data_IF_085353397183
#
_entry.id   IF_085353397183
#
_cell.length_a   1.000
_cell.length_b   1.000
_cell.length_c   1.000
_cell.angle_alpha   90.00
_cell.angle_beta   90.00
_cell.angle_gamma   90.00
#
_symmetry.space_group_name_H-M   'P 1'
#
loop_
_entity.id
_entity.type
_entity.pdbx_description
1 polymer ?
#
# COMPACT_ATOMS: atom_id res chain seq x y z
N UNK A 1 -14.46 12.22 5.36
CA UNK A 1 -14.79 11.79 4.29
C UNK A 1 -14.59 10.56 4.34
N UNK A 2 -16.02 9.50 3.58
CA UNK A 2 -15.56 8.18 3.20
C UNK A 2 -15.19 8.25 1.66
N UNK A 3 -15.09 6.48 1.43
CA UNK A 3 -14.40 6.29 0.47
C UNK A 3 -15.45 6.48 -0.66
N UNK A 4 -16.77 6.43 -0.14
CA UNK A 4 -17.59 6.83 -1.14
C UNK A 4 -18.00 8.03 -1.80
N UNK A 5 -17.87 9.03 -0.65
CA UNK A 5 -17.88 10.50 -1.25
C UNK A 5 -16.53 10.72 -1.78
N UNK A 6 -15.57 10.06 -1.69
CA UNK A 6 -14.49 10.40 -2.53
C UNK A 6 -13.92 9.77 -3.93
N UNK A 7 -15.01 8.72 -4.20
CA UNK A 7 -14.91 7.69 -5.05
C UNK A 7 -16.15 7.87 -5.46
N UNK A 8 -16.77 8.06 -5.50
CA UNK A 8 -18.42 7.87 -5.78
C UNK A 8 -18.92 5.99 -5.64
N UNK A 9 -19.91 5.91 -6.78
CA UNK A 9 -20.59 4.33 -6.24
C UNK A 9 -19.33 3.81 -6.33
N UNK A 10 -19.39 2.25 -5.31
CA UNK A 10 -18.14 1.36 -5.74
C UNK A 10 -18.72 0.15 -6.97
N UNK A 11 -17.82 -0.41 -7.27
CA UNK A 11 -18.04 -1.12 -8.72
C UNK A 11 -18.29 -2.77 -8.43
N UNK A 12 -18.19 -2.88 -6.77
CA UNK A 12 -18.34 -4.14 -6.30
C UNK A 12 -19.15 -3.70 -4.92
N UNK A 13 -20.29 -4.55 -4.63
CA UNK A 13 -20.33 -4.51 -3.01
C UNK A 13 -20.82 -5.84 -2.41
N UNK A 14 -20.31 -5.84 -1.39
CA UNK A 14 -20.74 -7.29 -1.03
C UNK A 14 -21.32 -6.99 0.32
N UNK A 15 -21.58 -7.79 1.33
CA UNK A 15 -22.06 -7.68 2.92
C UNK A 15 -20.35 -7.35 3.62
N UNK A 16 -19.94 -7.53 2.90
CA UNK A 16 -18.23 -7.20 3.92
C UNK A 16 -16.96 -6.49 3.54
N UNK A 17 -17.18 -6.41 1.95
CA UNK A 17 -16.61 -4.81 1.12
C UNK A 17 -17.44 -4.31 0.15
N UNK A 18 -16.43 -3.07 0.10
CA UNK A 18 -16.96 -1.76 -0.81
C UNK A 18 -15.36 -2.14 -2.04
N UNK A 19 -15.67 -2.15 -3.22
CA UNK A 19 -14.39 -2.66 -4.31
C UNK A 19 -14.81 -1.06 -5.26
N UNK A 20 -13.24 -0.40 -5.64
CA UNK A 20 -13.67 0.14 -6.96
C UNK A 20 -12.35 -0.22 -7.80
N UNK A 21 -12.44 -0.59 -8.88
CA UNK A 21 -11.07 -0.75 -10.04
C UNK A 21 -10.78 0.40 -10.68
N UNK A 22 -9.59 0.56 -10.91
CA UNK A 22 -9.09 1.21 -11.80
C UNK A 22 -9.10 2.91 -11.36
N UNK A 23 -9.20 3.20 -9.90
CA UNK A 23 -9.68 4.73 -9.74
C UNK A 23 -8.51 5.38 -9.04
N UNK A 24 -8.11 6.17 -9.57
CA UNK A 24 -7.06 7.36 -9.50
C UNK A 24 -5.91 6.67 -10.05
N UNK A 25 -4.62 6.80 -8.91
CA UNK A 25 -3.38 5.73 -8.99
C UNK A 25 -3.88 4.27 -8.95
N UNK A 26 -4.86 3.94 -8.62
CA UNK A 26 -5.31 3.04 -8.09
C UNK A 26 -5.36 2.03 -8.99
N UNK A 27 -4.99 0.41 -9.57
CA UNK A 27 -5.35 -0.56 -9.77
C UNK A 27 -6.94 -1.11 -9.17
N UNK A 28 -7.07 -0.43 -7.68
CA UNK A 28 -7.81 -0.89 -6.90
C UNK A 28 -7.86 -0.75 -5.61
N UNK A 29 -9.21 -0.13 -4.94
CA UNK A 29 -9.27 0.25 -3.70
C UNK A 29 -10.40 -0.56 -3.02
N UNK A 30 -10.53 -0.96 -1.92
CA UNK A 30 -11.20 -1.67 -1.43
C UNK A 30 -11.19 -1.40 0.25
N UNK A 31 -12.42 -1.20 0.81
CA UNK A 31 -12.72 -0.93 2.39
C UNK A 31 -13.47 -2.25 2.44
N UNK A 32 -12.92 -2.60 3.56
CA UNK A 32 -13.93 -3.66 4.71
C UNK A 32 -14.35 -3.90 5.69
N UNK A 33 -15.56 -4.23 6.08
CA UNK A 33 -16.49 -4.49 6.87
C UNK A 33 -15.28 -4.97 8.47
N UNK A 34 -14.57 -5.44 8.02
CA UNK A 34 -13.70 -6.30 9.18
C UNK A 34 -12.42 -5.14 9.81
N UNK A 35 -12.72 -4.16 10.76
CA UNK A 35 -11.71 -3.73 11.50
C UNK A 35 -10.68 -4.38 12.39
N UNK A 36 -9.30 -4.23 11.69
CA UNK A 36 -7.92 -4.92 11.75
C UNK A 36 -7.31 -4.06 12.45
N UNK A 37 -6.67 -4.33 13.89
CA UNK A 37 -6.43 -3.46 14.67
C UNK A 37 -4.83 -3.55 14.26
N UNK A 38 -4.06 -2.26 14.40
CA UNK A 38 -2.72 -1.73 13.86
C UNK A 38 -1.82 -0.70 14.72
N UNK A 39 -1.09 -1.28 15.26
CA UNK A 39 -0.45 -0.29 16.21
C UNK A 39 0.76 0.57 15.95
N UNK A 40 0.81 0.75 14.44
CA UNK A 40 2.22 1.14 14.33
C UNK A 40 1.66 2.33 13.10
N UNK A 41 1.85 3.84 13.15
CA UNK A 41 2.72 4.48 14.04
C UNK A 41 2.39 4.60 15.21
N UNK A 42 0.79 4.49 15.31
CA UNK A 42 -0.16 4.60 16.47
C UNK A 42 -1.43 4.04 16.24
N UNK A 43 -1.57 3.59 17.31
CA UNK A 43 -3.01 2.79 17.29
C UNK A 43 -3.88 3.33 16.46
N UNK A 44 -4.33 2.81 15.51
CA UNK A 44 -5.91 2.48 14.62
C UNK A 44 -6.16 1.61 13.75
N UNK A 45 -7.59 1.82 12.94
CA UNK A 45 -7.62 0.17 12.34
C UNK A 45 -7.44 0.53 10.99
N UNK A 46 -7.14 -0.66 10.71
CA UNK A 46 -6.97 -0.98 9.06
C UNK A 46 -7.92 -1.68 8.23
N UNK A 47 -8.94 -0.71 7.49
CA UNK A 47 -10.08 -1.08 6.56
C UNK A 47 -9.79 -0.47 5.34
N UNK A 48 -9.01 0.23 4.62
CA UNK A 48 -8.98 0.74 3.38
C UNK A 48 -7.55 0.44 2.52
N UNK A 49 -7.63 -0.69 1.74
CA UNK A 49 -6.32 -0.76 1.12
C UNK A 49 -6.89 -0.37 0.02
N UNK A 50 -5.63 -0.31 -0.56
CA UNK A 50 -5.26 0.19 -1.69
C UNK A 50 -3.89 -0.46 -2.55
N UNK A 51 -4.08 -0.31 -3.60
CA UNK A 51 -3.46 -1.78 -4.77
C UNK A 51 -2.87 -1.21 -5.94
N UNK A 52 -0.91 -0.85 -6.13
CA UNK A 52 -0.63 -0.64 -6.92
C UNK A 52 -0.02 -1.79 -7.90
N UNK A 53 0.52 -1.17 -8.78
CA UNK A 53 1.38 -2.99 -9.95
C UNK A 53 2.71 -1.97 -9.52
N UNK A 54 3.20 -3.11 -9.02
CA UNK A 54 4.96 -2.96 -8.78
C UNK A 54 5.43 -4.54 -8.56
N UNK A 55 6.76 -4.34 -8.89
CA UNK A 55 7.70 -5.17 -8.82
C UNK A 55 8.63 -4.86 -7.84
N UNK A 56 8.60 -5.80 -6.50
CA UNK A 56 9.22 -5.51 -5.38
C UNK A 56 10.09 -6.92 -5.56
N UNK A 57 11.63 -6.92 -5.73
CA UNK A 57 13.32 -7.38 -5.64
C UNK A 57 12.29 -8.13 -4.39
N UNK A 58 12.32 -9.45 -4.88
CA UNK A 58 12.64 -10.79 -3.64
C UNK A 58 13.63 -10.67 -1.82
N UNK A 59 14.74 -9.54 -2.48
CA UNK A 59 15.67 -9.60 -1.09
C UNK A 59 15.15 -8.25 -0.73
N UNK A 60 13.68 -7.76 -0.84
CA UNK A 60 13.57 -6.51 -0.24
C UNK A 60 11.44 -7.06 0.72
N UNK A 61 11.54 -8.56 0.07
CA UNK A 61 10.19 -9.01 0.69
C UNK A 61 10.23 -8.85 2.46
N UNK A 62 10.93 -9.25 3.33
CA UNK A 62 11.83 -9.05 4.45
C UNK A 62 11.90 -7.58 4.86
N UNK A 63 12.30 -6.81 4.32
CA UNK A 63 12.46 -5.53 4.64
C UNK A 63 11.30 -5.06 4.98
N UNK A 64 10.07 -4.69 4.05
CA UNK A 64 8.96 -4.36 3.64
C UNK A 64 7.76 -5.01 4.49
N UNK A 65 8.15 -6.17 4.87
CA UNK A 65 7.28 -6.59 6.52
C UNK A 65 7.64 -6.29 7.71
N UNK A 66 9.19 -6.12 7.69
CA UNK A 66 9.56 -5.23 9.00
C UNK A 66 8.96 -3.69 9.13
N UNK A 67 9.33 -3.20 7.63
CA UNK A 67 8.85 -1.46 7.50
C UNK A 67 7.15 -1.52 8.53
N UNK A 68 6.00 -2.43 7.43
CA UNK A 68 4.92 -1.93 7.68
C UNK A 68 4.07 -3.41 7.35
N UNK A 69 3.46 -4.36 8.87
CA UNK A 69 2.89 -4.88 8.50
C UNK A 69 2.02 -5.38 7.47
N UNK A 70 1.31 -4.26 7.51
CA UNK A 70 -0.14 -3.83 6.64
C UNK A 70 0.31 -3.45 5.21
N UNK A 71 1.62 -3.30 4.37
CA UNK A 71 2.22 -3.50 3.43
C UNK A 71 2.18 -4.84 2.77
N UNK A 72 1.47 -5.10 1.54
CA UNK A 72 1.77 -6.22 1.34
C UNK A 72 2.30 -7.03 0.08
N UNK A 73 2.78 -7.82 -0.65
CA UNK A 73 3.70 -7.89 -1.61
C UNK A 73 3.22 -9.27 -2.02
N UNK A 74 2.86 -9.48 -3.73
CA UNK A 74 2.11 -10.39 -4.51
C UNK A 74 3.20 -10.31 -5.67
N UNK A 75 4.27 -11.46 -5.61
CA UNK A 75 5.43 -11.43 -6.56
C UNK A 75 4.47 -12.02 -7.75
N UNK A 76 3.46 -13.00 -8.02
CA UNK A 76 3.45 -13.53 -8.95
C UNK A 76 2.32 -12.82 -9.49
N UNK A 77 1.28 -11.63 -9.25
CA UNK A 77 0.49 -10.81 -9.44
C UNK A 77 0.96 -9.43 -9.63
N UNK A 78 2.36 -9.29 -9.65
CA UNK A 78 3.24 -8.17 -9.48
C UNK A 78 2.58 -6.99 -9.04
N UNK A 79 2.27 -7.33 -7.71
CA UNK A 79 1.20 -5.96 -6.62
C UNK A 79 1.73 -5.56 -5.78
N UNK A 80 1.81 -4.15 -5.09
CA UNK A 80 1.88 -4.01 -3.57
C UNK A 80 0.90 -3.10 -3.26
N UNK A 81 0.39 -3.56 -1.98
CA UNK A 81 -0.72 -3.29 -1.31
C UNK A 81 -0.44 -2.68 0.28
N UNK A 82 -1.29 -1.33 0.59
CA UNK A 82 -1.29 -1.23 1.52
C UNK A 82 -2.30 -0.92 2.10
N UNK A 83 -2.57 -1.35 3.49
CA UNK A 83 -4.17 -1.20 4.57
C UNK A 83 -3.49 0.37 5.60
N UNK A 84 -4.77 1.00 5.73
CA UNK A 84 -4.96 1.83 6.70
C UNK A 84 -6.41 2.30 6.88
N UNK A 85 -6.40 3.70 7.19
CA UNK A 85 -7.75 4.02 7.87
C UNK A 85 -8.12 4.94 6.94
N UNK A 86 -7.75 5.66 5.74
CA UNK A 86 -7.60 6.08 4.61
C UNK A 86 -6.47 6.76 3.77
N UNK A 87 -6.99 6.93 2.81
CA UNK A 87 -5.88 7.04 1.54
C UNK A 87 -4.82 8.04 1.68
N UNK A 88 -4.55 9.01 2.25
CA UNK A 88 -3.34 9.61 2.64
C UNK A 88 -2.25 8.47 3.42
N UNK A 89 -3.26 7.83 4.27
CA UNK A 89 -2.12 7.31 5.25
C UNK A 89 -1.69 5.72 4.01
N UNK A 90 -2.45 5.43 3.29
CA UNK A 90 -1.80 4.60 2.05
C UNK A 90 -0.58 5.24 0.86
N UNK A 91 -0.99 6.29 0.71
CA UNK A 91 0.41 7.03 -0.05
C UNK A 91 1.40 7.34 1.11
N UNK A 92 1.42 7.25 1.85
CA UNK A 92 2.45 7.81 2.66
C UNK A 92 3.02 6.09 3.41
N UNK A 93 2.76 5.03 2.87
CA UNK A 93 2.43 3.86 3.27
C UNK A 93 3.46 3.45 2.33
N UNK A 94 2.54 3.16 1.09
CA UNK A 94 3.71 2.98 0.08
C UNK A 94 4.59 3.79 -0.85
N UNK A 95 4.73 5.20 -0.54
CA UNK A 95 5.41 6.27 -0.83
C UNK A 95 6.98 5.47 -0.19
N UNK A 96 6.84 5.45 0.84
CA UNK A 96 8.10 4.72 2.01
C UNK A 96 8.30 3.47 1.57
N UNK A 97 7.58 2.75 1.25
CA UNK A 97 7.90 1.51 0.74
C UNK A 97 8.69 1.52 -0.32
N UNK A 98 8.20 2.41 -1.55
CA UNK A 98 9.06 2.35 -2.57
C UNK A 98 10.82 2.74 -2.61
N UNK A 99 10.53 3.96 -1.07
CA UNK A 99 12.01 4.16 -0.49
C UNK A 99 12.83 3.43 -0.18
N UNK A 100 12.08 2.14 0.85
CA UNK A 100 13.29 0.94 1.12
C UNK A 100 13.51 0.07 0.39
N UNK A 101 12.38 0.05 -1.16
CA UNK A 101 13.22 -0.80 -2.38
C UNK A 101 14.11 -0.16 -3.23
N UNK A 102 13.95 0.95 -3.47
CA UNK A 102 14.92 1.63 -3.86
C UNK A 102 16.15 1.52 -3.19
N UNK A 103 16.61 1.88 -2.29
CA UNK A 103 17.64 2.21 -1.34
C UNK A 103 17.47 3.61 -0.41
N UNK A 104 16.54 3.98 -0.80
CA UNK A 104 16.88 5.84 -0.37
C UNK A 104 16.45 6.03 1.11
N UNK A 105 15.76 4.73 1.80
CA UNK A 105 15.33 4.82 3.20
C UNK A 105 15.51 3.31 3.81
N UNK A 106 16.63 3.60 4.97
CA UNK A 106 16.52 1.94 5.60
C UNK A 106 14.79 1.92 6.37
N UNK A 107 14.68 0.18 6.72
CA UNK A 107 13.66 0.13 7.53
C UNK A 107 13.34 1.48 8.87
N UNK A 108 14.47 0.71 9.57
CA UNK A 108 14.37 2.53 10.56
C UNK A 108 13.85 3.88 10.04
N UNK A 109 14.92 4.25 9.13
CA UNK A 109 14.30 5.76 8.42
C UNK A 109 12.99 5.97 8.30
N UNK A 110 12.28 4.99 7.52
CA UNK A 110 11.06 4.46 6.70
C UNK A 110 10.03 4.94 8.09
N UNK A 111 10.06 3.99 9.14
CA UNK A 111 9.54 3.96 10.30
C UNK A 111 9.12 5.13 10.94
N UNK A 112 10.85 5.72 11.41
CA UNK A 112 10.58 7.48 11.55
C UNK A 112 9.79 8.12 10.90
N UNK A 113 10.20 8.51 9.26
CA UNK A 113 9.98 9.36 8.88
C UNK A 113 7.95 9.02 8.66
N UNK A 114 7.67 7.77 8.58
CA UNK A 114 6.22 7.96 8.95
C UNK A 114 5.38 8.36 10.10
N UNK A 115 6.20 8.45 11.49
CA UNK A 115 5.80 8.66 12.55
C UNK A 115 5.59 10.11 12.41
N UNK A 116 6.63 10.39 11.93
CA UNK A 116 7.28 12.35 12.38
C UNK A 116 6.20 12.69 11.18
N UNK A 117 5.74 12.10 9.92
CA UNK A 117 4.93 12.95 9.05
C UNK A 117 3.33 12.66 9.64
N UNK A 118 2.67 11.51 10.10
CA UNK A 118 1.67 11.24 11.04
C UNK A 118 1.42 12.15 12.21
N UNK A 119 2.79 12.54 13.04
CA UNK A 119 2.95 13.52 13.92
C UNK A 119 2.45 14.57 13.52
N UNK A 120 3.21 15.16 12.23
CA UNK A 120 3.22 16.74 11.75
C UNK A 120 1.80 16.76 11.12
N UNK A 121 0.98 15.71 10.68
CA UNK A 121 -0.79 15.32 9.96
C UNK A 121 -1.73 16.36 10.91
N UNK A 122 -1.35 15.41 12.25
CA UNK A 122 -2.09 15.92 13.33
C UNK A 122 -1.74 17.37 14.29
N UNK A 123 -0.95 17.67 13.67
CA UNK A 123 -0.18 19.01 13.73
C UNK A 123 -0.99 20.20 12.83
N UNK A 124 -1.29 19.90 12.05
CA UNK A 124 -2.06 20.80 10.70
C UNK A 124 -1.34 20.74 10.02
N UNK A 125 -0.02 19.97 9.89
CA UNK A 125 1.61 20.17 8.50
C UNK A 125 0.94 19.55 7.49
N UNK A 126 1.56 19.57 6.26
CA UNK A 126 1.21 18.81 5.52
C UNK A 126 2.39 18.68 4.95
N UNK A 127 2.47 16.95 4.15
CA UNK A 127 3.78 16.30 3.41
C UNK A 127 3.23 16.19 2.01
N UNK A 128 4.11 16.26 0.87
CA UNK A 128 3.58 15.10 -0.49
C UNK A 128 3.24 13.72 -0.36
N UNK A 129 4.39 13.58 0.42
CA UNK A 129 4.01 11.64 0.90
C UNK A 129 2.37 11.37 1.09
N UNK A 130 1.50 12.31 1.53
CA UNK A 130 0.25 12.30 2.21
C UNK A 130 -0.51 12.49 1.27
N UNK A 131 -0.18 13.19 0.37
CA UNK A 131 -0.89 13.88 -1.33
C UNK A 131 -1.07 13.11 -2.41
N UNK A 132 -0.33 12.23 -2.59
CA UNK A 132 0.22 11.27 -4.27
C UNK A 132 0.99 10.44 -4.22
N UNK A 133 0.87 9.73 -4.96
CA UNK A 133 1.84 8.54 -5.26
C UNK A 133 3.70 9.08 -5.67
N UNK A 134 4.24 9.29 -5.41
CA UNK A 134 5.76 9.67 -5.23
C UNK A 134 6.65 8.94 -6.68
N UNK A 135 6.01 8.10 -6.83
CA UNK A 135 6.54 7.00 -7.80
C UNK A 135 5.65 6.76 -8.90
N UNK A 136 5.79 6.36 -9.98
CA UNK A 136 4.84 5.79 -10.84
C UNK A 136 4.43 4.59 -10.85
N UNK A 137 3.61 3.96 -10.69
CA UNK A 137 3.33 2.57 -10.92
C UNK A 137 3.91 2.05 -12.10
N UNK A 138 4.17 1.10 -11.88
CA UNK A 138 4.71 -0.25 -13.00
C UNK A 138 3.57 -0.67 -14.00
N UNK A 139 4.51 -1.48 -14.83
CA UNK A 139 3.57 -1.95 -15.95
C UNK A 139 4.46 -3.19 -16.06
N UNK A 140 3.65 -4.39 -16.63
CA UNK A 140 3.92 -5.85 -16.64
C UNK A 140 4.80 -6.23 -15.48
N UNK A 141 4.51 -6.16 -14.37
CA UNK A 141 5.07 -6.65 -12.85
C UNK A 141 5.24 -7.48 -12.41
N UNK A 142 4.11 -8.40 -13.11
CA UNK A 142 3.62 -9.89 -12.57
C UNK A 142 5.42 -10.85 -13.25
N UNK A 143 5.38 -11.70 -12.08
CA UNK A 143 6.20 -12.47 -12.17
C UNK A 143 5.66 -13.97 -12.11
N UNK A 144 5.37 -14.77 -13.37
CA UNK A 144 4.92 -15.94 -12.98
C UNK A 144 5.78 -17.10 -12.42
N UNK A 145 6.88 -16.88 -12.17
CA UNK A 145 7.84 -17.94 -11.60
C UNK A 145 8.45 -18.78 -13.11
N UNK A 146 8.98 -19.57 -12.52
CA UNK A 146 9.99 -20.59 -13.07
C UNK A 146 9.66 -21.75 -13.15
N UNK A 147 9.22 -22.41 -14.05
CA UNK A 147 9.00 -23.90 -14.07
C UNK A 147 10.48 -24.47 -13.45
N UNK A 148 10.44 -25.76 -12.75
CA UNK A 148 12.36 -25.93 -12.06
C UNK A 148 12.46 -26.99 -13.35
N UNK A 149 11.71 -27.59 -14.37
CA UNK A 149 11.75 -28.98 -14.90
C UNK A 149 11.89 -28.29 -16.32
N UNK A 150 12.47 -28.97 -17.44
CA UNK A 150 12.32 -28.21 -18.41
C UNK A 150 11.18 -29.11 -19.46
N UNK A 151 10.31 -30.40 -19.03
CA UNK A 151 9.22 -30.78 -18.97
C UNK A 151 8.11 -29.71 -19.32
N UNK A 152 8.42 -29.08 -18.66
CA UNK A 152 6.92 -28.00 -18.13
C UNK A 152 6.67 -26.62 -19.35
N UNK A 153 7.23 -27.60 -20.71
CA UNK A 153 7.12 -26.67 -22.06
C UNK A 153 5.30 -26.64 -22.11
#
# INVERSE_FOLDING_TARGET
MTAMDKYGAPNEATETMLVWHNNGPWKRSVVYKKEVPHDFPMPHIDVWEQVVDYRVPVDKFDDLAAYDGSVVVDRTQGEMSARCDKEGANFLALNLADDVVTGRRSVDDARQFYAETVKGMMEGRSSPYLEGLRFRPMSATNDRDMAPMSMMK
#
